data_IF_695822084018
#
_entry.id   IF_695822084018
#
_cell.length_a   1.000
_cell.length_b   1.000
_cell.length_c   1.000
_cell.angle_alpha   90.00
_cell.angle_beta   90.00
_cell.angle_gamma   90.00
#
_symmetry.space_group_name_H-M   'P 1'
#
loop_
_entity.id
_entity.type
_entity.pdbx_description
1 polymer ?
#
# COMPACT_ATOMS: atom_id res chain seq x y z
N UNK A 1 105.11 29.56 -24.82
CA UNK A 1 105.35 29.15 -22.60
C UNK A 1 104.06 28.69 -22.13
N UNK A 2 104.08 27.25 -22.27
CA UNK A 2 103.03 26.01 -21.63
C UNK A 2 101.32 25.99 -21.46
N UNK A 3 100.64 25.14 -22.00
CA UNK A 3 101.51 23.72 -22.37
C UNK A 3 99.65 22.65 -22.93
N UNK A 4 99.57 21.46 -23.40
CA UNK A 4 98.18 21.09 -23.74
C UNK A 4 97.99 20.02 -22.85
N UNK A 5 96.93 19.85 -23.11
CA UNK A 5 95.81 18.20 -22.65
C UNK A 5 95.59 18.13 -21.39
N UNK A 6 94.85 18.38 -20.83
CA UNK A 6 93.98 16.94 -20.36
C UNK A 6 92.15 17.13 -20.09
N UNK A 7 91.16 16.50 -20.19
CA UNK A 7 91.16 15.07 -20.48
C UNK A 7 90.51 14.54 -19.17
N UNK A 8 89.20 14.01 -19.12
CA UNK A 8 88.22 13.31 -18.58
C UNK A 8 87.86 12.88 -16.90
N UNK A 9 86.95 12.26 -16.89
CA UNK A 9 86.21 12.33 -15.53
C UNK A 9 85.10 13.19 -14.74
N UNK A 10 83.92 12.84 -14.79
CA UNK A 10 83.43 11.71 -14.65
C UNK A 10 81.81 12.05 -15.02
N UNK A 11 81.29 11.41 -15.45
CA UNK A 11 79.57 10.78 -15.64
C UNK A 11 78.47 11.45 -14.27
N UNK A 12 77.57 11.98 -14.48
CA UNK A 12 76.08 12.00 -14.33
C UNK A 12 75.39 12.66 -15.35
N UNK A 13 74.81 12.22 -15.92
CA UNK A 13 73.21 11.74 -16.09
C UNK A 13 72.43 12.60 -15.56
N UNK A 14 70.93 12.94 -15.94
CA UNK A 14 70.15 12.80 -17.71
C UNK A 14 69.53 13.76 -17.16
N UNK A 15 68.84 14.08 -18.15
CA UNK A 15 67.29 14.41 -18.91
C UNK A 15 66.15 14.98 -17.08
N UNK A 16 66.56 16.34 -17.38
CA UNK A 16 65.62 17.55 -17.31
C UNK A 16 64.18 18.15 -18.12
N UNK A 17 64.23 17.15 -19.08
CA UNK A 17 62.48 17.57 -19.98
C UNK A 17 61.53 16.46 -19.81
N UNK A 18 59.98 17.00 -19.30
CA UNK A 18 59.10 16.66 -19.17
C UNK A 18 59.18 16.83 -17.84
N UNK A 19 58.17 17.30 -17.04
CA UNK A 19 56.96 17.23 -16.42
C UNK A 19 55.88 17.74 -16.24
N UNK A 20 55.32 18.42 -17.69
CA UNK A 20 53.81 19.68 -16.78
C UNK A 20 52.44 17.94 -17.31
N UNK A 21 52.85 17.17 -16.34
CA UNK A 21 51.57 16.57 -15.77
C UNK A 21 50.51 17.46 -15.56
N UNK A 22 49.39 18.23 -16.49
CA UNK A 22 48.57 18.20 -16.30
C UNK A 22 47.78 17.41 -15.35
N UNK A 23 46.94 18.18 -14.56
CA UNK A 23 46.06 17.46 -13.18
C UNK A 23 44.78 17.41 -14.18
N UNK A 24 44.80 16.08 -14.42
CA UNK A 24 43.39 15.30 -14.29
C UNK A 24 42.86 15.44 -13.55
N UNK A 25 42.01 16.31 -13.00
CA UNK A 25 41.10 16.48 -12.28
C UNK A 25 40.11 15.67 -12.66
N UNK A 26 39.15 14.82 -11.70
CA UNK A 26 37.92 14.03 -11.67
C UNK A 26 37.05 14.85 -13.16
N UNK A 27 37.13 14.23 -14.03
CA UNK A 27 36.18 14.43 -15.08
C UNK A 27 34.72 14.11 -14.81
N UNK A 28 34.01 15.11 -14.01
CA UNK A 28 32.79 15.21 -13.41
C UNK A 28 32.08 15.13 -14.97
N UNK A 29 32.08 14.04 -15.58
CA UNK A 29 30.84 13.66 -16.82
C UNK A 29 29.96 14.11 -16.60
N UNK A 30 29.86 15.26 -17.36
CA UNK A 30 28.75 16.42 -17.73
C UNK A 30 27.33 15.32 -17.75
N UNK A 31 26.64 15.38 -16.53
CA UNK A 31 25.22 14.34 -16.73
C UNK A 31 23.99 15.23 -17.73
N UNK A 32 24.54 14.50 -18.65
CA UNK A 32 23.23 14.86 -19.95
C UNK A 32 21.66 15.29 -19.21
N UNK A 33 21.05 15.72 -19.84
CA UNK A 33 19.53 15.31 -19.20
C UNK A 33 18.91 14.57 -20.64
N UNK A 34 18.16 13.68 -19.97
CA UNK A 34 17.50 12.79 -20.75
C UNK A 34 16.43 13.24 -20.83
N UNK A 35 15.62 13.25 -19.83
CA UNK A 35 14.33 13.91 -19.41
C UNK A 35 13.85 14.84 -18.87
N UNK A 36 12.56 15.67 -19.21
CA UNK A 36 12.23 16.81 -18.10
C UNK A 36 10.99 16.06 -17.91
N UNK A 37 10.27 16.39 -16.73
CA UNK A 37 9.27 16.57 -16.37
C UNK A 37 8.38 17.57 -15.52
N UNK A 38 7.84 18.18 -15.77
CA UNK A 38 7.43 19.36 -14.86
C UNK A 38 8.35 20.29 -14.26
N UNK A 39 9.22 20.71 -15.12
CA UNK A 39 10.39 21.18 -14.96
C UNK A 39 11.86 20.32 -14.10
N UNK A 40 11.27 19.41 -13.75
CA UNK A 40 12.42 18.15 -13.08
C UNK A 40 13.23 17.57 -14.46
N UNK A 41 14.52 17.73 -14.14
CA UNK A 41 15.57 17.16 -14.68
C UNK A 41 15.85 15.48 -14.41
N UNK A 42 15.69 14.75 -15.59
CA UNK A 42 16.35 13.39 -15.36
C UNK A 42 17.48 13.30 -16.10
N UNK A 43 18.54 13.18 -15.32
CA UNK A 43 20.05 12.79 -15.95
C UNK A 43 20.27 11.62 -15.69
N UNK A 44 21.39 11.23 -16.93
CA UNK A 44 22.23 10.30 -17.63
C UNK A 44 22.47 8.77 -16.28
N UNK A 45 22.97 10.61 -15.14
CA UNK A 45 23.53 9.65 -14.13
C UNK A 45 22.66 9.14 -13.16
N UNK A 46 21.06 9.06 -13.61
CA UNK A 46 19.99 8.87 -12.47
C UNK A 46 19.46 7.45 -13.56
N UNK A 47 19.46 7.81 -14.77
CA UNK A 47 19.57 6.81 -15.62
C UNK A 47 20.17 4.97 -14.71
N UNK A 48 21.21 5.68 -15.27
CA UNK A 48 22.68 4.87 -14.64
C UNK A 48 22.16 3.70 -13.28
N UNK A 49 21.85 4.98 -12.52
CA UNK A 49 21.55 4.30 -11.05
C UNK A 49 20.14 3.48 -11.03
N UNK A 50 19.14 3.98 -11.58
CA UNK A 50 18.01 3.15 -11.80
C UNK A 50 18.50 1.58 -12.71
N UNK A 51 19.06 1.51 -13.58
CA UNK A 51 19.88 0.65 -14.42
C UNK A 51 20.66 -0.38 -13.00
N UNK A 52 21.24 0.24 -12.29
CA UNK A 52 22.05 -0.32 -11.55
C UNK A 52 21.31 -1.27 -10.59
N UNK A 53 19.92 -0.80 -10.10
CA UNK A 53 19.04 -0.84 -9.22
C UNK A 53 18.26 -2.02 -9.27
N UNK A 54 17.77 -1.75 -10.88
CA UNK A 54 16.79 -3.19 -11.74
C UNK A 54 17.96 -4.02 -12.28
N UNK A 55 19.15 -4.41 -12.33
CA UNK A 55 20.38 -4.99 -12.36
C UNK A 55 20.30 -6.06 -10.94
N UNK A 56 20.25 -5.41 -10.15
CA UNK A 56 20.13 -5.77 -8.72
C UNK A 56 18.79 -7.07 -8.58
N UNK A 57 17.59 -6.12 -8.79
CA UNK A 57 16.64 -7.25 -8.77
C UNK A 57 16.62 -8.07 -9.86
N UNK A 58 16.89 -8.15 -11.00
CA UNK A 58 17.44 -8.91 -11.78
C UNK A 58 16.59 -8.80 -13.03
N UNK A 59 16.06 -7.70 -13.39
CA UNK A 59 15.07 -7.07 -14.33
C UNK A 59 15.15 -6.70 -15.23
N UNK A 60 14.54 -6.22 -16.26
CA UNK A 60 15.18 -5.56 -17.58
C UNK A 60 15.69 -4.54 -17.42
N UNK A 61 16.92 -3.88 -17.46
CA UNK A 61 17.59 -2.86 -17.01
C UNK A 61 18.34 -2.07 -18.47
N UNK A 62 17.49 -2.28 -19.00
CA UNK A 62 18.00 -1.08 -20.53
C UNK A 62 17.51 0.20 -20.00
N UNK A 63 18.47 1.51 -20.62
CA UNK A 63 18.31 2.66 -20.42
C UNK A 63 16.50 3.31 -20.29
N UNK A 64 15.75 2.93 -21.81
CA UNK A 64 14.58 3.31 -21.72
C UNK A 64 13.78 2.60 -20.83
N UNK A 65 13.41 1.59 -20.36
CA UNK A 65 12.94 1.03 -19.25
C UNK A 65 13.16 1.75 -18.11
N UNK A 66 14.59 1.92 -17.47
CA UNK A 66 15.07 3.03 -16.80
C UNK A 66 14.55 4.28 -16.44
N UNK A 67 14.61 4.81 -17.74
CA UNK A 67 14.11 6.19 -18.00
C UNK A 67 12.62 6.31 -17.44
N UNK A 68 11.36 5.48 -18.46
CA UNK A 68 10.66 5.09 -18.25
C UNK A 68 10.07 5.46 -16.41
N UNK A 69 10.64 4.62 -16.05
CA UNK A 69 10.33 4.64 -14.71
C UNK A 69 10.65 5.48 -13.91
N UNK A 70 11.92 6.24 -14.15
CA UNK A 70 12.36 7.97 -13.45
C UNK A 70 11.14 8.61 -13.55
N UNK A 71 10.84 8.77 -14.75
CA UNK A 71 9.58 9.52 -15.49
C UNK A 71 8.35 9.70 -14.48
N UNK A 72 7.85 8.29 -14.67
CA UNK A 72 6.49 7.57 -13.33
C UNK A 72 7.02 7.68 -11.64
N UNK A 73 8.27 7.60 -11.37
CA UNK A 73 8.76 7.94 -10.27
C UNK A 73 8.89 9.62 -9.61
N UNK A 74 9.07 10.17 -10.50
CA UNK A 74 9.07 11.78 -10.79
C UNK A 74 7.68 12.16 -10.74
N UNK A 75 6.72 11.75 -11.56
CA UNK A 75 5.38 12.11 -11.49
C UNK A 75 4.76 12.20 -9.67
N UNK A 76 5.23 10.58 -9.72
CA UNK A 76 4.60 10.57 -8.42
C UNK A 76 5.10 10.99 -7.36
N UNK A 77 6.23 11.51 -7.49
CA UNK A 77 6.89 12.38 -6.02
C UNK A 77 6.55 13.51 -6.13
N UNK A 78 6.08 14.27 -7.57
CA UNK A 78 5.48 15.77 -7.22
C UNK A 78 4.40 15.76 -6.66
N UNK A 79 3.41 14.54 -7.22
CA UNK A 79 2.21 14.51 -6.66
C UNK A 79 1.99 14.04 -5.36
N UNK A 80 2.59 13.84 -4.89
CA UNK A 80 2.68 13.24 -3.43
C UNK A 80 2.93 14.20 -2.65
N UNK A 81 3.85 15.49 -2.71
CA UNK A 81 4.38 16.75 -2.50
C UNK A 81 3.23 17.55 -2.60
N UNK A 82 2.90 17.65 -3.93
CA UNK A 82 1.19 18.54 -3.78
C UNK A 82 0.33 18.31 -3.01
N UNK A 83 -0.47 16.88 -2.88
CA UNK A 83 -1.14 16.92 -1.67
C UNK A 83 -1.07 16.65 -0.28
N UNK A 84 0.94 17.41 0.02
CA UNK A 84 1.30 16.87 1.49
C UNK A 84 1.02 15.53 2.18
N UNK A 85 1.30 14.51 1.14
CA UNK A 85 1.37 13.32 1.65
C UNK A 85 2.40 11.97 1.73
N UNK A 86 3.60 12.50 1.74
CA UNK A 86 4.77 12.14 1.84
C UNK A 86 5.25 11.80 2.98
N UNK A 87 5.64 10.75 3.25
CA UNK A 87 6.28 9.96 4.72
C UNK A 87 7.32 10.75 5.12
N UNK A 88 7.39 10.71 7.00
CA UNK A 88 8.87 11.25 7.17
C UNK A 88 10.18 10.19 7.02
N UNK A 89 11.34 10.85 6.87
CA UNK A 89 12.15 10.61 6.81
C UNK A 89 12.61 9.82 7.80
N UNK A 90 12.25 9.94 9.21
CA UNK A 90 12.33 8.66 9.85
C UNK A 90 11.87 7.58 9.69
N UNK A 91 10.54 7.66 8.93
CA UNK A 91 9.70 6.46 8.44
C UNK A 91 10.26 5.60 7.28
N UNK A 92 11.01 6.46 6.13
CA UNK A 92 11.91 5.96 5.24
C UNK A 92 13.13 5.49 5.99
N UNK A 93 13.99 5.85 6.83
CA UNK A 93 14.88 5.05 7.10
C UNK A 93 14.39 4.10 8.39
N UNK A 94 13.80 3.93 8.86
CA UNK A 94 13.52 3.04 9.16
C UNK A 94 12.89 1.08 8.49
N UNK A 95 12.13 2.08 7.46
CA UNK A 95 11.61 1.09 6.29
C UNK A 95 13.25 0.53 5.79
N UNK A 96 13.95 1.44 5.46
CA UNK A 96 15.42 0.91 4.90
C UNK A 96 15.61 -0.19 5.65
N UNK A 97 16.25 -0.06 7.21
CA UNK A 97 16.49 -0.67 8.18
C UNK A 97 16.17 -2.50 8.22
N UNK A 98 14.40 -2.26 7.93
CA UNK A 98 13.66 -3.41 7.59
C UNK A 98 14.44 -4.00 6.32
N UNK A 99 14.36 -3.74 5.74
CA UNK A 99 14.79 -3.95 4.28
C UNK A 99 16.00 -4.75 4.37
N UNK A 100 16.89 -3.73 4.93
CA UNK A 100 18.37 -4.33 5.40
C UNK A 100 18.07 -5.54 6.22
N UNK A 101 17.88 -5.45 6.74
CA UNK A 101 17.61 -6.61 8.55
C UNK A 101 16.77 -7.80 7.48
N UNK A 102 16.18 -7.72 6.42
CA UNK A 102 15.60 -8.56 5.65
C UNK A 102 15.87 -9.55 4.75
N UNK A 103 17.20 -8.53 4.68
CA UNK A 103 18.36 -9.13 3.36
C UNK A 103 19.40 -10.04 4.59
N UNK A 104 19.33 -9.69 5.49
CA UNK A 104 20.27 -10.60 6.93
C UNK A 104 21.63 -9.36 6.66
N UNK A 105 21.27 -8.30 6.45
CA UNK A 105 22.47 -7.14 6.28
C UNK A 105 22.25 -6.18 7.46
N UNK A 106 22.94 -5.44 7.90
CA UNK A 106 23.24 -3.82 8.64
C UNK A 106 22.80 -2.84 7.75
N UNK A 107 22.22 -1.81 8.01
CA UNK A 107 22.13 -0.83 6.86
C UNK A 107 22.99 -0.36 6.52
N UNK A 108 24.70 -0.06 7.26
CA UNK A 108 25.76 0.29 6.46
C UNK A 108 26.09 -0.69 5.70
N UNK A 109 26.17 -1.99 6.11
CA UNK A 109 26.34 -3.32 5.00
C UNK A 109 25.73 -3.06 3.59
N UNK A 110 24.43 -2.80 3.76
CA UNK A 110 23.72 -2.69 2.92
C UNK A 110 24.16 -1.17 1.85
N UNK A 111 24.25 -0.28 2.30
CA UNK A 111 25.06 1.05 2.03
C UNK A 111 25.52 0.92 1.29
N UNK A 112 27.04 0.12 1.80
CA UNK A 112 28.36 -0.41 0.88
C UNK A 112 27.98 -0.84 -0.02
N UNK A 113 26.83 -1.98 -0.83
CA UNK A 113 26.29 -2.96 -1.50
C UNK A 113 25.85 -2.19 -2.46
N UNK A 114 24.77 -1.12 -2.48
CA UNK A 114 24.14 -0.19 -2.87
C UNK A 114 25.20 1.02 -3.49
N UNK A 115 26.28 1.13 -3.24
CA UNK A 115 27.26 1.98 -3.33
C UNK A 115 28.03 1.67 -4.48
N UNK A 116 28.66 0.10 -4.10
CA UNK A 116 29.04 -0.56 -5.23
C UNK A 116 28.70 -0.84 -6.39
N UNK A 117 27.14 -1.60 -6.15
CA UNK A 117 26.25 -1.50 -6.99
C UNK A 117 26.44 -0.29 -8.23
N UNK A 118 26.18 0.65 -7.44
CA UNK A 118 26.33 2.08 -8.61
C UNK A 118 24.57 2.91 -8.59
N UNK A 119 24.29 2.27 -7.28
CA UNK A 119 22.46 2.76 -6.80
C UNK A 119 22.50 3.86 -6.10
N UNK A 120 23.87 4.08 -5.15
CA UNK A 120 23.60 4.83 -3.79
C UNK A 120 22.26 5.01 -3.01
N UNK A 121 22.77 4.99 -1.82
CA UNK A 121 21.92 5.17 -0.52
C UNK A 121 20.54 5.97 -0.75
N UNK A 122 20.96 7.26 -1.44
CA UNK A 122 19.87 8.44 -1.67
C UNK A 122 18.72 8.09 -2.56
N UNK A 123 19.75 7.24 -3.84
CA UNK A 123 18.57 7.09 -4.78
C UNK A 123 17.55 5.94 -4.44
N UNK A 124 17.99 4.92 -3.55
CA UNK A 124 17.13 4.33 -2.93
C UNK A 124 16.08 4.19 -1.76
N UNK A 125 16.50 4.99 -1.22
CA UNK A 125 15.69 5.69 -0.05
C UNK A 125 14.73 6.48 -0.71
N UNK A 126 15.32 7.71 -1.51
CA UNK A 126 14.00 8.17 -2.49
C UNK A 126 13.05 7.56 -2.95
N UNK A 127 12.99 6.16 -3.88
CA UNK A 127 12.28 5.00 -4.08
C UNK A 127 11.75 4.10 -3.32
N UNK A 128 12.16 4.25 -1.84
CA UNK A 128 11.38 3.73 -0.54
C UNK A 128 10.45 4.84 -0.19
N UNK A 129 10.66 6.37 -0.14
CA UNK A 129 9.54 7.35 -0.08
C UNK A 129 8.47 7.33 -1.16
N UNK A 130 8.93 7.13 -2.05
CA UNK A 130 7.47 7.01 -3.11
C UNK A 130 6.87 6.08 -3.00
N UNK A 131 7.63 4.73 -2.98
CA UNK A 131 6.90 3.43 -2.70
C UNK A 131 5.84 3.44 -1.74
N UNK A 132 6.26 4.01 -0.58
CA UNK A 132 5.32 4.34 0.91
C UNK A 132 4.18 5.25 0.58
N UNK A 133 4.46 6.85 -0.08
CA UNK A 133 3.61 7.56 -0.16
C UNK A 133 2.47 7.13 -1.29
N UNK A 134 3.02 6.99 -2.24
CA UNK A 134 2.25 6.97 -3.22
C UNK A 134 0.69 5.79 -3.41
N UNK A 135 0.86 5.08 -2.78
CA UNK A 135 -0.42 4.33 -1.79
C UNK A 135 -0.92 5.20 -0.93
N UNK A 136 -0.69 6.02 -0.33
CA UNK A 136 -2.01 6.57 0.56
C UNK A 136 -2.17 7.56 -0.53
N UNK A 137 -1.33 8.31 -1.55
CA UNK A 137 -1.91 9.38 -2.16
C UNK A 137 -3.55 8.54 -2.93
N UNK A 138 -3.17 7.47 -3.81
CA UNK A 138 -3.92 6.88 -4.10
C UNK A 138 -5.31 6.28 -3.51
N UNK A 139 -4.92 5.20 -2.49
CA UNK A 139 -6.15 5.46 -1.57
C UNK A 139 -7.05 6.81 -0.85
N UNK A 140 -6.29 8.29 -1.01
CA UNK A 140 -6.62 9.53 -0.50
C UNK A 140 -7.97 9.57 -1.53
N UNK A 141 -7.22 9.59 -2.96
CA UNK A 141 -8.22 10.02 -4.02
C UNK A 141 -9.28 8.90 -4.03
N UNK A 142 -9.50 7.66 -4.11
CA UNK A 142 -10.12 6.75 -4.50
C UNK A 142 -10.96 6.05 -3.43
N UNK A 143 -10.26 5.82 -1.96
CA UNK A 143 -10.50 5.11 -0.94
C UNK A 143 -12.01 5.82 -0.26
N UNK A 144 -12.01 7.20 -0.21
CA UNK A 144 -13.12 7.89 0.64
C UNK A 144 -13.81 7.78 -0.37
N UNK A 145 -13.66 7.35 -1.96
CA UNK A 145 -14.61 7.74 -3.45
C UNK A 145 -15.14 6.39 -3.55
N UNK A 146 -14.99 5.55 -2.84
CA UNK A 146 -15.57 3.86 -2.96
C UNK A 146 -17.06 3.77 -3.19
N UNK A 147 -17.62 4.60 -3.76
CA UNK A 147 -18.82 4.87 -5.01
C UNK A 147 -18.40 4.26 -5.98
N UNK A 148 -18.50 3.58 -6.49
CA UNK A 148 -18.24 3.55 -8.05
C UNK A 148 -18.70 4.51 -8.58
N UNK A 149 -18.18 5.73 -9.98
CA UNK A 149 -18.70 6.08 -10.29
C UNK A 149 -19.57 6.06 -11.57
N UNK A 150 -20.73 6.60 -11.49
CA UNK A 150 -22.08 6.18 -11.94
C UNK A 150 -21.62 5.79 -13.84
N UNK A 151 -20.79 6.19 -14.22
CA UNK A 151 -20.05 5.67 -15.24
C UNK A 151 -19.17 4.04 -15.35
N UNK A 152 -18.36 4.43 -14.42
CA UNK A 152 -17.81 2.98 -13.86
C UNK A 152 -19.09 1.89 -13.40
N UNK A 153 -20.28 2.13 -12.71
CA UNK A 153 -20.97 1.66 -12.13
C UNK A 153 -22.13 0.96 -13.51
N UNK A 154 -22.57 1.71 -14.66
CA UNK A 154 -22.99 1.80 -15.74
C UNK A 154 -22.16 0.86 -16.71
N UNK A 155 -20.89 1.41 -16.79
CA UNK A 155 -20.26 0.19 -17.75
C UNK A 155 -19.80 -1.41 -17.12
N UNK A 156 -19.62 -1.08 -15.76
CA UNK A 156 -19.90 -2.77 -15.33
C UNK A 156 -21.22 -3.69 -15.57
N UNK A 157 -22.19 -2.79 -15.36
CA UNK A 157 -23.58 -3.51 -15.57
C UNK A 157 -23.74 -3.75 -17.16
N UNK A 158 -22.86 -3.04 -17.61
CA UNK A 158 -22.99 -3.25 -19.30
C UNK A 158 -22.28 -4.45 -19.69
N UNK A 159 -21.43 -4.89 -19.13
CA UNK A 159 -20.42 -5.85 -19.42
C UNK A 159 -21.26 -7.26 -18.55
N UNK A 160 -22.09 -6.65 -17.54
CA UNK A 160 -22.66 -7.96 -17.27
C UNK A 160 -23.76 -8.36 -17.37
N UNK A 161 -24.19 -7.66 -18.77
CA UNK A 161 -24.95 -7.85 -19.71
C UNK A 161 -26.61 -7.55 -19.10
N UNK A 162 -26.26 -6.65 -18.62
CA UNK A 162 -27.43 -5.14 -17.29
C UNK A 162 -28.20 -6.36 -16.32
N UNK A 163 -27.24 -7.23 -16.34
CA UNK A 163 -27.77 -7.48 -15.20
C UNK A 163 -27.20 -7.35 -13.79
N UNK A 164 -28.08 -7.08 -12.67
CA UNK A 164 -27.97 -6.20 -11.49
C UNK A 164 -27.51 -7.69 -10.70
N UNK A 165 -26.25 -7.64 -10.08
CA UNK A 165 -26.31 -8.00 -9.48
C UNK A 165 -27.12 -8.19 -7.81
N UNK A 166 -27.64 -9.37 -7.35
CA UNK A 166 -28.44 -9.82 -6.37
C UNK A 166 -27.67 -9.99 -5.21
N UNK A 167 -27.77 -9.37 -4.14
CA UNK A 167 -27.13 -9.62 -2.75
C UNK A 167 -28.33 -9.58 -1.69
N UNK A 168 -28.06 -10.05 -0.58
CA UNK A 168 -29.04 -10.37 0.56
C UNK A 168 -28.77 -9.08 1.64
N UNK A 169 -29.94 -8.40 1.88
CA UNK A 169 -30.08 -7.80 2.72
C UNK A 169 -30.61 -7.97 4.29
N UNK A 170 -30.01 -8.03 5.39
CA UNK A 170 -30.07 -8.08 6.09
C UNK A 170 -31.09 -6.97 7.07
N UNK A 171 -32.06 -6.77 8.28
CA UNK A 171 -31.72 -6.01 9.15
C UNK A 171 -31.90 -6.71 10.54
N UNK A 172 -30.52 -6.09 10.93
CA UNK A 172 -29.89 -7.01 12.22
C UNK A 172 -30.26 -6.21 13.57
N UNK A 173 -30.42 -6.37 15.11
CA UNK A 173 -29.53 -6.47 16.31
C UNK A 173 -28.64 -7.10 16.63
N UNK A 174 -28.07 -6.56 17.88
CA UNK A 174 -27.30 -7.00 18.62
C UNK A 174 -27.45 -7.30 19.95
N UNK A 175 -27.48 -8.07 20.38
CA UNK A 175 -27.47 -8.64 21.85
C UNK A 175 -26.84 -8.37 22.51
N UNK A 176 -26.10 -8.29 23.28
CA UNK A 176 -24.99 -7.78 23.68
C UNK A 176 -25.03 -8.54 25.71
N UNK A 177 -24.40 -9.31 26.19
CA UNK A 177 -24.41 -9.67 27.13
C UNK A 177 -23.34 -9.26 27.80
N UNK A 178 -23.15 -7.76 28.63
CA UNK A 178 -22.17 -7.49 28.72
C UNK A 178 -21.11 -7.61 29.53
N UNK A 179 -20.21 -8.05 29.72
CA UNK A 179 -18.81 -8.42 30.64
C UNK A 179 -17.88 -7.62 30.78
N UNK A 180 -18.31 -6.89 32.40
CA UNK A 180 -16.83 -6.15 32.98
C UNK A 180 -15.30 -6.39 32.78
N UNK A 181 -14.82 -5.33 32.24
CA UNK A 181 -13.52 -6.18 31.91
C UNK A 181 -12.42 -6.91 32.88
N UNK A 182 -12.95 -6.12 33.92
CA UNK A 182 -12.27 -6.95 35.38
C UNK A 182 -12.65 -8.52 35.68
N UNK A 183 -13.76 -8.87 35.15
CA UNK A 183 -14.60 -10.25 35.19
C UNK A 183 -14.58 -10.51 34.48
N UNK A 184 -14.08 -10.73 33.16
CA UNK A 184 -13.55 -11.56 31.54
C UNK A 184 -13.13 -12.90 31.99
N UNK A 185 -11.77 -12.76 33.45
CA UNK A 185 -11.72 -14.23 33.14
C UNK A 185 -12.29 -15.33 33.89
N UNK A 186 -13.25 -14.38 34.83
CA UNK A 186 -14.10 -15.17 36.05
C UNK A 186 -15.84 -16.07 35.31
N UNK A 187 -15.92 -15.08 34.20
CA UNK A 187 -17.73 -15.15 34.21
C UNK A 187 -17.75 -15.35 32.01
N UNK A 188 -16.88 -15.17 31.90
CA UNK A 188 -17.23 -14.97 30.40
C UNK A 188 -18.20 -16.93 30.10
N UNK A 189 -17.48 -18.08 30.81
CA UNK A 189 -18.26 -19.35 30.68
C UNK A 189 -19.56 -19.02 31.01
N UNK A 190 -19.97 -18.78 31.78
CA UNK A 190 -21.41 -18.78 32.51
C UNK A 190 -22.19 -17.17 32.03
N UNK A 191 -22.03 -16.52 30.77
CA UNK A 191 -22.11 -15.18 30.48
C UNK A 191 -22.61 -16.07 28.79
N UNK A 192 -21.47 -16.78 28.47
CA UNK A 192 -21.61 -17.53 27.14
C UNK A 192 -22.94 -18.71 27.12
N UNK A 193 -23.14 -19.13 28.31
CA UNK A 193 -23.99 -19.85 28.84
C UNK A 193 -25.80 -19.32 29.27
N UNK A 194 -25.50 -17.93 29.47
CA UNK A 194 -27.15 -17.13 29.25
C UNK A 194 -27.36 -16.68 27.69
N UNK A 195 -26.10 -16.15 27.24
CA UNK A 195 -26.75 -16.03 25.98
C UNK A 195 -27.48 -17.27 24.94
N UNK A 196 -26.29 -18.01 24.98
CA UNK A 196 -27.23 -19.55 24.71
C UNK A 196 -28.45 -19.58 24.70
N UNK A 197 -28.79 -20.26 25.90
CA UNK A 197 -29.80 -20.12 26.49
C UNK A 197 -31.30 -19.44 26.67
N UNK A 198 -30.73 -18.17 25.75
CA UNK A 198 -31.64 -17.07 25.78
C UNK A 198 -32.08 -17.05 24.13
N UNK A 199 -31.08 -17.22 23.15
CA UNK A 199 -31.39 -17.53 21.96
C UNK A 199 -32.79 -18.00 21.77
N UNK A 200 -32.80 -19.83 22.03
CA UNK A 200 -34.17 -20.35 21.90
C UNK A 200 -35.71 -19.59 21.97
N UNK A 201 -35.45 -18.55 23.14
CA UNK A 201 -36.58 -18.02 23.34
C UNK A 201 -36.94 -16.71 23.34
N UNK A 202 -36.23 -15.92 21.83
CA UNK A 202 -35.69 -15.02 21.59
C UNK A 202 -36.73 -14.46 21.06
N UNK A 203 -37.94 -13.63 21.17
CA UNK A 203 -39.56 -13.38 20.95
C UNK A 203 -39.48 -12.64 19.65
N UNK A 204 -38.35 -12.01 18.89
CA UNK A 204 -37.99 -11.92 18.31
C UNK A 204 -37.80 -10.20 17.83
N UNK A 205 -37.24 -9.14 16.96
CA UNK A 205 -36.41 -8.08 17.16
C UNK A 205 -37.40 -6.96 17.73
N UNK A 206 -38.79 -7.21 17.19
CA UNK A 206 -39.56 -5.81 18.42
C UNK A 206 -40.12 -5.88 19.60
N UNK A 207 -39.81 -6.75 20.41
CA UNK A 207 -39.66 -6.96 22.18
C UNK A 207 -38.14 -7.70 22.66
N UNK A 208 -37.20 -7.39 21.79
CA UNK A 208 -35.68 -7.43 21.43
C UNK A 208 -35.22 -6.66 23.12
N UNK A 209 -36.11 -5.40 23.39
CA UNK A 209 -35.62 -4.19 24.18
C UNK A 209 -36.27 -4.74 25.68
N UNK A 210 -37.75 -5.61 25.24
CA UNK A 210 -38.28 -6.22 26.53
C UNK A 210 -37.88 -7.25 27.25
N UNK A 211 -36.97 -8.42 25.80
CA UNK A 211 -36.76 -9.58 26.47
C UNK A 211 -35.53 -9.44 27.08
N UNK A 212 -34.46 -8.37 26.38
CA UNK A 212 -33.35 -8.06 27.64
C UNK A 212 -33.34 -7.45 29.11
N UNK A 213 -34.51 -6.61 28.82
CA UNK A 213 -34.68 -6.09 30.37
C UNK A 213 -34.86 -7.21 31.25
N UNK A 214 -35.24 -8.03 31.21
CA UNK A 214 -35.51 -9.54 31.65
C UNK A 214 -34.24 -10.35 32.32
N UNK A 215 -33.14 -9.74 31.29
CA UNK A 215 -32.27 -10.38 31.71
C UNK A 215 -30.62 -9.65 32.42
N UNK A 216 -30.21 -9.83 33.63
CA UNK A 216 -29.24 -8.91 34.05
C UNK A 216 -27.81 -8.86 33.03
N UNK A 217 -27.98 -7.60 32.83
CA UNK A 217 -26.49 -6.80 32.17
C UNK A 217 -26.56 -6.99 30.79
N UNK A 218 -27.90 -6.87 30.14
CA UNK A 218 -27.76 -7.21 29.20
C UNK A 218 -28.65 -6.03 28.10
N UNK A 219 -27.95 -5.41 26.75
CA UNK A 219 -28.12 -4.77 25.65
C UNK A 219 -28.77 -4.98 24.84
N UNK A 220 -29.24 -4.29 24.14
CA UNK A 220 -29.76 -4.23 22.48
C UNK A 220 -29.64 -3.19 21.81
N UNK A 221 -28.72 -3.15 21.01
CA UNK A 221 -28.31 -2.53 19.84
C UNK A 221 -28.79 -2.27 18.05
N UNK A 222 -29.34 -1.78 18.04
CA UNK A 222 -30.29 -1.74 16.79
C UNK A 222 -28.71 -1.30 15.76
N UNK A 223 -28.61 -2.43 14.46
CA UNK A 223 -27.79 -1.99 13.91
C UNK A 223 -27.95 -1.65 12.25
N UNK A 224 -29.11 -1.44 12.15
CA UNK A 224 -30.16 -1.49 11.00
C UNK A 224 -30.61 -2.25 9.69
N UNK A 225 -30.42 -1.99 8.61
CA UNK A 225 -30.20 -2.38 7.22
C UNK A 225 -28.64 -2.29 6.98
N UNK A 226 -28.23 -3.83 6.44
CA UNK A 226 -26.69 -4.09 6.22
C UNK A 226 -27.21 -5.21 5.01
N UNK A 227 -26.23 -4.60 3.90
CA UNK A 227 -25.93 -5.82 3.12
C UNK A 227 -25.25 -6.86 3.40
N UNK A 228 -25.36 -8.35 2.78
CA UNK A 228 -24.34 -9.18 2.78
C UNK A 228 -22.95 -9.08 2.91
N UNK A 229 -22.15 -8.05 2.01
CA UNK A 229 -20.68 -7.99 1.70
C UNK A 229 -20.51 -6.60 2.57
N UNK A 230 -21.44 -5.77 3.63
CA UNK A 230 -20.88 -5.06 4.49
C UNK A 230 -20.99 -5.57 6.24
N UNK A 231 -21.34 -7.14 6.09
CA UNK A 231 -21.21 -7.17 6.89
C UNK A 231 -19.64 -8.07 7.51
N UNK A 232 -19.09 -7.47 8.55
CA UNK A 232 -17.94 -8.00 8.94
C UNK A 232 -17.53 -9.43 8.64
N UNK A 233 -16.06 -10.06 8.40
CA UNK A 233 -16.22 -11.59 7.93
C UNK A 233 -15.90 -12.36 9.35
N UNK A 234 -15.54 -11.90 10.63
CA UNK A 234 -16.00 -12.55 11.63
C UNK A 234 -17.20 -12.84 12.20
N UNK A 235 -18.48 -11.79 11.59
CA UNK A 235 -19.66 -12.11 11.71
C UNK A 235 -20.69 -12.45 10.45
N UNK A 236 -20.16 -12.75 9.26
CA UNK A 236 -20.77 -13.34 7.75
C UNK A 236 -21.42 -14.49 8.49
N UNK A 237 -20.51 -15.48 8.58
CA UNK A 237 -20.07 -17.22 8.99
C UNK A 237 -21.25 -17.01 9.37
N UNK A 238 -21.47 -16.39 10.79
CA UNK A 238 -22.74 -16.76 12.02
C UNK A 238 -24.16 -16.44 11.38
N UNK A 239 -24.20 -15.60 10.15
CA UNK A 239 -25.16 -14.99 9.74
C UNK A 239 -25.97 -15.79 8.70
N UNK A 240 -24.73 -16.90 7.84
CA UNK A 240 -25.75 -17.26 6.72
C UNK A 240 -25.97 -18.74 7.17
N UNK A 241 -25.15 -19.32 8.53
CA UNK A 241 -25.64 -20.37 8.53
C UNK A 241 -26.51 -20.17 9.60
N UNK A 242 -27.30 -18.86 10.21
CA UNK A 242 -28.18 -19.14 11.24
C UNK A 242 -29.31 -19.85 10.59
N UNK A 243 -30.36 -20.60 11.28
CA UNK A 243 -31.26 -21.26 10.74
C UNK A 243 -32.84 -20.97 11.56
N UNK A 244 -32.43 -19.80 12.31
CA UNK A 244 -33.78 -19.10 12.62
C UNK A 244 -33.47 -17.79 13.18
N UNK A 245 -34.08 -17.03 13.81
CA UNK A 245 -33.93 -15.64 14.06
C UNK A 245 -33.02 -14.70 14.83
N UNK A 246 -31.44 -15.49 15.14
CA UNK A 246 -30.53 -15.52 16.14
C UNK A 246 -29.52 -16.24 15.29
N UNK A 247 -28.23 -15.59 15.35
CA UNK A 247 -26.66 -16.01 15.23
C UNK A 247 -26.59 -16.71 16.39
N UNK A 248 -24.93 -17.76 15.96
CA UNK A 248 -24.34 -18.30 17.32
C UNK A 248 -23.91 -16.91 18.59
N UNK A 249 -23.44 -17.40 19.25
CA UNK A 249 -23.31 -16.56 19.66
C UNK A 249 -21.52 -16.35 20.00
N UNK A 250 -20.94 -14.76 20.10
CA UNK A 250 -19.69 -14.96 19.90
C UNK A 250 -18.91 -14.18 21.20
N UNK A 251 -17.74 -14.24 21.62
CA UNK A 251 -17.22 -13.41 22.87
C UNK A 251 -16.09 -12.50 21.85
N UNK A 252 -16.37 -11.12 22.71
CA UNK A 252 -16.26 -9.96 22.22
C UNK A 252 -15.57 -9.34 23.49
N UNK A 253 -14.78 -8.05 22.96
CA UNK A 253 -14.60 -7.01 24.11
C UNK A 253 -15.74 -6.19 24.95
N UNK A 254 -16.84 -6.47 24.48
CA UNK A 254 -18.03 -6.03 25.31
C UNK A 254 -18.87 -6.85 26.22
N UNK A 255 -18.42 -8.50 25.48
CA UNK A 255 -18.82 -9.61 26.42
C UNK A 255 -19.27 -10.34 25.47
N UNK A 256 -20.26 -11.22 25.80
CA UNK A 256 -21.14 -11.85 24.45
C UNK A 256 -22.01 -11.84 23.95
N UNK A 257 -22.03 -11.79 22.71
CA UNK A 257 -23.14 -11.32 21.81
C UNK A 257 -23.49 -12.47 21.09
N UNK A 258 -24.91 -12.01 19.86
CA UNK A 258 -25.46 -12.78 19.17
C UNK A 258 -25.79 -11.63 18.15
N UNK A 259 -26.16 -11.67 16.94
CA UNK A 259 -26.79 -11.16 16.20
C UNK A 259 -28.54 -11.58 16.34
N UNK A 260 -29.13 -11.08 16.48
CA UNK A 260 -30.83 -11.32 15.54
C UNK A 260 -30.95 -10.88 14.35
N UNK A 261 -31.69 -11.82 13.82
CA UNK A 261 -32.27 -11.49 12.36
C UNK A 261 -33.47 -10.80 12.35
N UNK A 262 -33.50 -9.62 12.34
CA UNK A 262 -35.08 -8.95 11.89
C UNK A 262 -35.84 -9.29 10.98
N UNK A 263 -34.93 -8.93 9.74
CA UNK A 263 -35.31 -9.39 8.15
C UNK A 263 -34.80 -9.84 7.49
N UNK A 264 -34.08 -10.71 6.29
CA UNK A 264 -33.45 -10.94 5.57
C UNK A 264 -34.48 -11.08 4.25
N UNK A 265 -33.63 -10.45 3.08
CA UNK A 265 -34.44 -10.37 1.88
C UNK A 265 -33.45 -10.30 0.75
N UNK A 266 -33.61 -10.48 -0.67
CA UNK A 266 -32.85 -10.41 -2.02
C UNK A 266 -33.17 -8.90 -2.54
N UNK A 267 -31.78 -8.33 -2.39
CA UNK A 267 -32.19 -6.93 -3.22
C UNK A 267 -30.85 -6.63 -4.43
N UNK A 268 -31.51 -6.23 -5.32
CA UNK A 268 -30.97 -6.18 -6.62
C UNK A 268 -30.96 -4.45 -7.23
N UNK A 269 -31.15 -3.69 -6.21
CA UNK A 269 -30.63 -2.25 -6.61
C UNK A 269 -29.86 -2.04 -7.02
N UNK A 270 -29.23 -0.26 -7.48
CA UNK A 270 -27.77 0.17 -8.11
C UNK A 270 -26.93 -0.27 -6.99
N UNK A 271 -27.46 0.22 -6.12
CA UNK A 271 -26.59 0.08 -4.34
C UNK A 271 -26.05 -1.51 -4.12
N UNK A 272 -27.10 -2.08 -4.31
CA UNK A 272 -26.36 -3.56 -4.12
C UNK A 272 -25.99 -4.06 -4.77
N UNK A 273 -25.83 -3.39 -6.54
CA UNK A 273 -24.77 -3.56 -7.38
C UNK A 273 -23.50 -3.40 -7.37
N UNK A 274 -23.33 -1.76 -6.50
CA UNK A 274 -22.09 -1.10 -6.59
C UNK A 274 -21.65 -1.66 -5.41
N UNK A 275 -22.23 -2.72 -4.37
CA UNK A 275 -21.95 -2.84 -3.09
C UNK A 275 -21.08 -4.33 -3.51
N UNK A 276 -21.96 -5.33 -4.09
CA UNK A 276 -20.69 -6.23 -4.78
C UNK A 276 -19.69 -6.41 -5.74
N UNK A 277 -19.94 -5.19 -6.49
CA UNK A 277 -18.72 -5.17 -7.66
C UNK A 277 -17.73 -4.56 -6.79
N UNK A 278 -17.54 -3.23 -5.66
CA UNK A 278 -17.10 -3.18 -4.80
C UNK A 278 -16.42 -4.39 -3.72
N UNK A 279 -16.94 -5.40 -3.23
CA UNK A 279 -16.43 -6.56 -3.09
C UNK A 279 -15.77 -7.49 -3.82
N UNK A 280 -16.06 -7.67 -4.58
CA UNK A 280 -15.24 -8.04 -6.11
C UNK A 280 -14.07 -7.71 -6.14
N UNK A 281 -14.30 -6.14 -6.51
CA UNK A 281 -12.36 -5.91 -6.48
C UNK A 281 -11.68 -6.02 -5.63
N UNK A 282 -12.06 -5.58 -4.08
CA UNK A 282 -11.47 -5.98 -2.84
C UNK A 282 -11.41 -7.49 -2.46
N UNK A 283 -11.71 -9.02 -2.94
CA UNK A 283 -11.30 -9.91 -3.11
C UNK A 283 -10.29 -10.04 -4.06
N UNK A 284 -10.28 -9.64 -5.33
CA UNK A 284 -9.25 -9.67 -6.20
C UNK A 284 -7.94 -9.20 -5.53
N UNK A 285 -8.04 -7.56 -5.35
CA UNK A 285 -6.71 -7.47 -4.70
C UNK A 285 -6.30 -7.92 -3.44
N UNK A 286 -7.12 -8.92 -2.81
CA UNK A 286 -6.54 -9.64 -1.60
C UNK A 286 -5.67 -11.34 -1.84
N UNK A 287 -6.70 -11.19 -3.40
CA UNK A 287 -6.31 -12.99 -3.79
C UNK A 287 -4.94 -12.58 -4.22
N UNK A 288 -4.25 -11.40 -4.71
CA UNK A 288 -2.82 -11.90 -4.90
C UNK A 288 -1.17 -11.53 -4.26
N UNK A 289 -1.31 -12.88 -4.60
CA UNK A 289 -0.06 -12.88 -2.75
C UNK A 289 1.22 -12.24 -3.24
N UNK A 290 1.26 -11.37 -4.42
CA UNK A 290 2.36 -10.34 -4.43
C UNK A 290 1.70 -9.16 -4.75
N UNK A 291 1.28 -8.37 -3.87
CA UNK A 291 0.58 -7.35 -3.72
C UNK A 291 1.30 -5.98 -4.38
N UNK A 292 1.57 -6.02 -5.72
CA UNK A 292 2.61 -5.35 -6.31
C UNK A 292 2.08 -3.51 -6.18
N UNK A 293 2.15 -2.35 -5.82
CA UNK A 293 1.54 -1.14 -5.53
C UNK A 293 1.36 -0.57 -6.81
N UNK A 294 0.35 -1.54 -7.58
CA UNK A 294 -0.38 -0.94 -9.07
C UNK A 294 -1.53 -1.37 -9.06
N UNK A 295 -2.27 -0.83 -8.08
CA UNK A 295 -3.75 -1.10 -8.58
C UNK A 295 -4.12 -0.79 -10.08
N UNK A 296 -5.38 -0.67 -10.38
CA UNK A 296 -5.59 -0.59 -11.72
C UNK A 296 -5.79 0.94 -11.15
N UNK A 297 -6.69 1.52 -9.79
CA UNK A 297 -6.55 3.14 -9.41
C UNK A 297 -4.91 3.73 -9.87
N UNK A 298 -3.86 2.96 -9.28
CA UNK A 298 -2.83 3.47 -9.29
C UNK A 298 -1.94 3.67 -10.65
N UNK A 299 -2.57 2.55 -11.22
CA UNK A 299 -2.09 3.18 -13.30
C UNK A 299 -3.00 4.23 -14.04
N UNK A 300 -4.41 3.79 -13.09
CA UNK A 300 -5.53 5.25 -13.98
C UNK A 300 -4.64 6.14 -13.74
N UNK A 301 -4.42 6.67 -12.40
CA UNK A 301 -3.84 7.57 -11.62
C UNK A 301 -2.31 8.13 -12.39
N UNK A 302 -1.51 7.54 -12.40
CA UNK A 302 -0.63 7.80 -13.24
C UNK A 302 -1.14 7.91 -14.92
N UNK A 303 -1.49 7.74 -15.28
CA UNK A 303 -1.84 7.64 -16.52
C UNK A 303 -2.40 9.17 -17.03
N UNK A 304 -3.38 9.78 -16.35
CA UNK A 304 -3.87 11.08 -16.00
C UNK A 304 -2.85 11.99 -15.76
N UNK A 305 -1.87 11.99 -14.59
CA UNK A 305 -0.22 12.37 -14.45
C UNK A 305 0.22 12.60 -15.63
N UNK A 306 0.28 11.59 -16.58
CA UNK A 306 1.14 11.22 -17.62
C UNK A 306 0.54 12.69 -18.71
N UNK A 307 -0.88 12.49 -18.71
CA UNK A 307 -1.72 13.26 -20.17
C UNK A 307 -1.81 14.50 -19.29
N UNK A 308 -1.50 15.32 -18.31
CA UNK A 308 -1.35 16.41 -17.81
C UNK A 308 -0.15 17.18 -17.26
N UNK A 309 0.73 15.73 -17.32
CA UNK A 309 2.64 16.63 -17.51
C UNK A 309 2.43 17.26 -18.75
N UNK A 310 4.07 17.85 -18.56
CA UNK A 310 4.71 18.31 -19.41
C UNK A 310 6.32 17.23 -19.15
N UNK A 311 6.14 16.40 -20.29
CA UNK A 311 7.28 15.52 -20.52
C UNK A 311 7.74 15.64 -21.62
N UNK A 312 9.21 16.33 -21.94
CA UNK A 312 9.99 16.30 -22.89
C UNK A 312 11.80 15.25 -22.84
N UNK A 313 11.84 14.27 -23.56
CA UNK A 313 12.55 13.55 -24.14
C UNK A 313 13.77 14.42 -24.45
N UNK A 314 14.95 13.70 -24.52
CA UNK A 314 16.20 14.38 -25.19
C UNK A 314 16.87 13.15 -25.42
#
# INVERSE_FOLDING_TARGET
MIDAKKAITKFLAAAALALLTGFAGPALAASEVKAVVNGTAITSGDVAKRQAFLRLQRTKADAKTAEEQLVDEALKRQEVARVRMSVSQQDVDASFARFSSGNKLSPEQMSQILDRAGVGVDHFKGFIAVQMSWPRVVNARYGSTSRLSNYDLVSRMMQNNKQKPVTTEYMLQQIIFVIPQAKRGAITGKRKGEAEASRSKFPGCDQAKVFAATMRDVSVRDLGRLLAPEIPPDWKPLVEQAKGNTTGTRVTDKGVEYLAICSQRQVSDDQAAEMVFRQEDLDKSKAGKDASPENENSKKYLDELRKKAQIAYR
#
